data_IF_605534646037
#
_entry.id   IF_605534646037
#
_cell.length_a   1.000
_cell.length_b   1.000
_cell.length_c   1.000
_cell.angle_alpha   90.00
_cell.angle_beta   90.00
_cell.angle_gamma   90.00
#
_symmetry.space_group_name_H-M   'P 1'
#
loop_
_entity.id
_entity.type
_entity.pdbx_description
1 polymer ?
#
# COMPACT_ATOMS: atom_id res chain seq x y z
N UNK A 1 34.30 4.32 8.35
CA UNK A 1 33.26 5.58 9.13
C UNK A 1 32.39 5.92 8.10
N UNK A 2 32.73 7.04 7.26
CA UNK A 2 31.78 6.81 6.03
C UNK A 2 31.33 5.57 5.48
N UNK A 3 31.70 4.70 5.11
CA UNK A 3 31.42 3.10 4.79
C UNK A 3 30.09 2.37 5.30
N UNK A 4 30.50 2.64 7.14
CA UNK A 4 29.29 2.14 7.60
C UNK A 4 28.25 3.04 7.75
N UNK A 5 28.48 4.16 7.36
CA UNK A 5 27.55 5.48 7.42
C UNK A 5 26.55 5.10 6.06
N UNK A 6 27.14 4.51 5.09
CA UNK A 6 26.61 4.61 3.87
C UNK A 6 26.07 3.04 3.51
N UNK A 7 26.45 1.95 4.59
CA UNK A 7 25.48 0.81 4.85
C UNK A 7 24.32 0.72 4.97
N UNK A 8 24.62 2.00 6.43
CA UNK A 8 23.27 2.19 7.27
C UNK A 8 22.05 3.10 6.76
N UNK A 9 22.63 4.29 5.35
CA UNK A 9 21.56 4.37 4.80
C UNK A 9 21.14 3.36 3.50
N UNK A 10 21.76 2.32 3.03
CA UNK A 10 21.71 1.41 2.17
C UNK A 10 20.17 0.21 3.27
N UNK A 11 20.36 0.55 4.16
CA UNK A 11 19.27 -0.38 5.40
C UNK A 11 18.01 0.47 5.59
N UNK A 12 17.84 1.38 5.01
CA UNK A 12 16.85 2.14 4.88
C UNK A 12 15.86 1.89 3.38
N UNK A 13 16.48 1.44 2.95
CA UNK A 13 16.09 1.36 1.34
C UNK A 13 15.45 -0.13 1.53
N UNK A 14 16.57 -0.99 2.16
CA UNK A 14 16.10 -2.64 2.32
C UNK A 14 14.84 -3.22 3.03
N UNK A 15 14.60 -2.37 3.59
CA UNK A 15 13.78 -1.96 4.61
C UNK A 15 12.22 -1.80 4.42
N UNK A 16 12.18 -0.91 3.17
CA UNK A 16 11.46 0.09 2.49
C UNK A 16 10.64 -1.39 1.56
N UNK A 17 11.89 -1.48 0.78
CA UNK A 17 11.33 -2.47 -0.35
C UNK A 17 11.08 -3.86 0.38
N UNK A 18 11.44 -4.02 1.53
CA UNK A 18 10.90 -5.48 2.20
C UNK A 18 9.41 -5.25 2.36
N UNK A 19 9.08 -3.75 3.45
CA UNK A 19 8.34 -3.48 3.88
C UNK A 19 6.62 -3.53 2.23
N UNK A 20 7.33 -3.11 1.43
CA UNK A 20 6.19 -2.99 -0.11
C UNK A 20 6.17 -4.30 -0.34
N UNK A 21 7.04 -5.54 -0.22
CA UNK A 21 7.09 -6.55 -0.80
C UNK A 21 6.01 -7.26 0.34
N UNK A 22 6.47 -7.08 1.49
CA UNK A 22 4.65 -7.55 2.66
C UNK A 22 3.72 -6.73 2.49
N UNK A 23 3.45 -5.65 2.30
CA UNK A 23 2.32 -5.19 2.00
C UNK A 23 1.12 -5.50 0.35
N UNK A 24 2.47 -5.60 -0.37
CA UNK A 24 1.76 -6.43 -1.58
C UNK A 24 1.36 -8.19 -1.19
N UNK A 25 1.65 -8.70 -0.38
CA UNK A 25 1.68 -10.37 -0.43
C UNK A 25 0.36 -9.90 0.74
N UNK A 26 0.49 -9.28 1.44
CA UNK A 26 -0.64 -8.93 2.33
C UNK A 26 -1.90 -8.51 1.59
N UNK A 27 -2.14 -7.61 0.90
CA UNK A 27 -3.20 -7.63 -0.01
C UNK A 27 -3.68 -8.41 -1.19
N UNK A 28 -2.56 -9.29 -1.72
CA UNK A 28 -2.79 -10.25 -2.42
C UNK A 28 -3.87 -11.52 -1.31
N UNK A 29 -3.27 -11.74 -0.44
CA UNK A 29 -3.54 -12.53 0.56
C UNK A 29 -5.14 -12.07 0.77
N UNK A 30 -5.65 -10.93 1.48
CA UNK A 30 -6.66 -10.57 1.91
C UNK A 30 -7.56 -10.62 0.58
N UNK A 31 -6.99 -9.89 -0.70
CA UNK A 31 -8.17 -10.13 -1.32
C UNK A 31 -8.73 -11.52 -1.81
N UNK A 32 -7.67 -12.76 -1.66
CA UNK A 32 -7.68 -14.16 -1.88
C UNK A 32 -8.88 -14.23 -1.00
N UNK A 33 -8.92 -13.97 0.36
CA UNK A 33 -9.69 -14.37 1.99
C UNK A 33 -11.06 -14.31 1.68
N UNK A 34 -11.05 -12.65 1.20
CA UNK A 34 -12.18 -12.16 0.41
C UNK A 34 -13.17 -12.50 -0.25
N UNK A 35 -12.59 -12.88 -1.32
CA UNK A 35 -13.63 -13.46 -2.70
C UNK A 35 -13.86 -15.02 -2.26
N UNK A 36 -13.19 -15.73 -1.92
CA UNK A 36 -12.80 -17.16 -1.56
C UNK A 36 -13.67 -17.22 -0.27
N UNK A 37 -14.28 -16.80 0.84
CA UNK A 37 -14.06 -16.23 1.89
C UNK A 37 -13.29 -17.80 3.09
N UNK A 38 -11.95 -17.51 2.93
CA UNK A 38 -11.01 -18.37 3.44
C UNK A 38 -10.38 -17.64 4.63
N UNK A 39 -11.08 -18.26 5.79
CA UNK A 39 -11.01 -17.61 7.19
C UNK A 39 -9.56 -17.57 7.99
N UNK A 40 -8.92 -18.89 7.40
CA UNK A 40 -7.40 -19.10 7.77
C UNK A 40 -6.07 -18.10 6.77
N UNK A 41 -6.53 -17.54 6.14
CA UNK A 41 -5.95 -16.76 5.13
C UNK A 41 -5.78 -15.31 5.91
N UNK A 42 -7.34 -15.04 6.13
CA UNK A 42 -7.60 -13.95 6.40
C UNK A 42 -7.22 -13.30 7.80
N UNK A 43 -7.19 -14.63 8.79
CA UNK A 43 -5.88 -14.63 9.75
C UNK A 43 -5.28 -14.31 10.25
N UNK A 44 -4.44 -14.99 9.02
CA UNK A 44 -3.06 -14.87 8.50
C UNK A 44 -2.07 -13.42 8.50
N UNK A 45 -2.92 -12.79 6.94
CA UNK A 45 -2.60 -11.51 6.96
C UNK A 45 -3.15 -10.65 8.13
N UNK A 46 -3.90 -10.50 8.58
CA UNK A 46 -4.33 -9.77 10.08
C UNK A 46 -3.17 -10.00 11.25
N UNK A 47 -2.42 -11.52 11.24
CA UNK A 47 -1.24 -11.52 12.48
C UNK A 47 -0.29 -11.13 11.63
N UNK A 48 -0.21 -11.25 10.46
CA UNK A 48 1.31 -10.61 9.75
C UNK A 48 1.90 -9.35 9.81
N UNK A 49 0.12 -8.35 10.14
CA UNK A 49 0.95 -6.88 10.05
C UNK A 49 1.56 -6.42 11.03
N UNK A 50 2.04 -6.83 12.44
CA UNK A 50 2.82 -7.03 13.32
C UNK A 50 4.05 -6.89 12.19
N UNK A 51 4.36 -7.77 11.44
CA UNK A 51 5.46 -7.54 10.81
C UNK A 51 5.85 -6.76 10.11
N UNK A 52 5.19 -6.17 9.52
CA UNK A 52 5.05 -4.38 8.79
C UNK A 52 5.24 -3.29 9.60
N UNK A 53 4.63 -3.36 10.84
CA UNK A 53 5.08 -2.88 12.37
C UNK A 53 6.07 -2.80 12.85
N UNK A 54 6.77 -3.82 12.94
CA UNK A 54 8.24 -4.28 13.54
C UNK A 54 9.59 -3.12 12.45
N UNK A 55 9.16 -3.03 11.67
CA UNK A 55 9.60 -2.89 10.02
C UNK A 55 10.19 -1.22 10.17
N UNK A 56 8.52 -0.61 10.13
CA UNK A 56 8.48 0.52 10.86
C UNK A 56 9.24 0.96 11.76
N UNK A 57 8.87 0.59 13.27
CA UNK A 57 9.87 0.85 14.03
C UNK A 57 11.04 0.61 14.14
N UNK A 58 11.70 -0.46 13.59
CA UNK A 58 12.95 -0.46 13.46
C UNK A 58 13.84 0.61 12.23
N UNK A 59 12.90 1.18 10.84
CA UNK A 59 13.19 2.34 10.08
C UNK A 59 13.34 3.76 11.20
N UNK A 60 12.42 3.56 11.73
CA UNK A 60 12.54 4.88 12.72
C UNK A 60 13.57 4.98 13.65
N UNK A 61 13.64 4.26 14.01
CA UNK A 61 14.89 3.72 14.98
C UNK A 61 16.12 4.12 14.56
N UNK A 62 16.54 3.54 13.73
CA UNK A 62 17.65 3.98 12.47
C UNK A 62 17.67 5.18 12.05
N UNK A 63 16.50 5.95 11.61
CA UNK A 63 16.80 6.86 11.05
C UNK A 63 17.11 8.53 12.24
N UNK A 64 15.91 8.33 13.34
CA UNK A 64 16.67 8.81 14.53
C UNK A 64 18.32 8.65 15.30
N UNK A 65 18.94 7.14 14.99
CA UNK A 65 20.25 6.95 15.36
C UNK A 65 20.98 8.07 14.31
N UNK A 66 20.57 7.87 13.14
CA UNK A 66 21.74 8.62 12.17
C UNK A 66 21.71 10.14 12.21
N UNK A 67 20.55 10.46 12.71
CA UNK A 67 20.27 11.75 12.70
C UNK A 67 20.73 12.95 13.63
N UNK A 68 21.27 11.70 14.94
CA UNK A 68 21.72 12.34 16.36
C UNK A 68 23.58 11.96 16.17
N UNK A 69 23.95 11.03 15.10
CA UNK A 69 24.95 10.73 15.38
C UNK A 69 25.91 11.54 14.43
N UNK A 70 25.52 11.58 13.31
CA UNK A 70 26.17 11.94 12.02
C UNK A 70 26.26 12.87 11.40
N UNK A 71 24.81 13.91 11.33
CA UNK A 71 24.49 15.30 11.30
C UNK A 71 24.59 15.39 9.53
N UNK A 72 23.63 14.55 9.25
CA UNK A 72 23.44 14.26 7.87
C UNK A 72 23.02 15.74 6.99
N UNK A 73 23.97 15.96 6.10
CA UNK A 73 23.19 17.07 4.84
C UNK A 73 22.75 16.77 3.53
N UNK A 74 21.94 17.36 3.18
CA UNK A 74 21.54 17.32 1.48
C UNK A 74 20.88 15.94 1.01
N UNK A 75 21.60 15.05 0.65
CA UNK A 75 21.21 14.08 -0.01
C UNK A 75 21.08 12.98 1.01
N UNK A 76 21.62 13.12 1.88
CA UNK A 76 21.68 11.95 2.98
C UNK A 76 20.70 12.12 4.18
N UNK A 77 20.26 13.55 4.14
CA UNK A 77 18.83 14.04 5.16
C UNK A 77 17.74 13.98 4.22
N UNK A 78 17.88 13.75 3.31
CA UNK A 78 16.49 13.84 2.01
C UNK A 78 16.60 12.27 2.25
N UNK A 79 17.35 11.22 2.22
CA UNK A 79 17.33 9.90 2.34
C UNK A 79 16.79 9.70 3.75
N UNK A 80 17.19 10.30 4.56
CA UNK A 80 17.02 9.41 5.54
C UNK A 80 15.11 10.29 5.74
N UNK A 81 15.13 11.31 6.03
CA UNK A 81 13.48 11.99 6.00
C UNK A 81 12.53 10.99 4.65
N UNK A 82 12.81 10.97 3.75
CA UNK A 82 12.38 10.10 2.81
C UNK A 82 11.86 8.74 3.03
N UNK A 83 12.99 8.21 3.68
CA UNK A 83 12.71 7.25 4.54
C UNK A 83 11.66 7.14 5.51
N UNK A 84 11.23 7.67 6.33
CA UNK A 84 10.64 7.78 7.53
C UNK A 84 9.21 8.48 7.16
N UNK A 85 9.27 9.18 6.06
CA UNK A 85 7.91 9.40 4.86
C UNK A 85 7.24 8.70 4.18
N UNK A 86 8.02 7.46 3.76
CA UNK A 86 7.82 5.88 2.84
C UNK A 86 7.24 4.94 3.90
N UNK A 87 7.85 5.20 4.86
CA UNK A 87 7.80 3.75 5.63
C UNK A 87 6.28 3.98 6.40
N UNK A 88 5.85 4.81 6.79
CA UNK A 88 4.64 5.44 7.78
C UNK A 88 3.09 4.79 6.29
N UNK A 89 3.59 5.43 4.89
CA UNK A 89 3.00 4.26 3.65
C UNK A 89 2.64 3.60 3.54
N UNK A 90 3.73 3.29 3.44
CA UNK A 90 3.90 1.18 3.44
C UNK A 90 3.44 0.63 4.84
N UNK A 91 2.96 0.93 6.10
CA UNK A 91 2.12 0.76 6.74
C UNK A 91 0.83 0.94 7.02
N UNK A 92 0.69 1.86 6.12
CA UNK A 92 -0.71 1.87 5.94
C UNK A 92 -1.13 1.51 5.13
N UNK A 93 -0.48 1.07 3.97
CA UNK A 93 -1.28 0.28 2.74
C UNK A 93 -0.64 -1.43 3.81
N UNK A 94 0.16 -1.93 4.46
CA UNK A 94 -0.69 -3.18 5.86
C UNK A 94 -1.80 -3.24 5.91
N UNK A 95 -1.92 -2.06 7.01
CA UNK A 95 -3.48 -1.90 7.99
C UNK A 95 -4.74 -1.71 6.65
N UNK A 96 -4.54 -1.47 5.56
CA UNK A 96 -5.31 -1.37 4.45
C UNK A 96 -5.98 -3.08 3.94
N UNK A 97 -4.67 -3.33 4.02
CA UNK A 97 -4.67 -4.81 3.62
C UNK A 97 -5.55 -5.60 4.72
N UNK A 98 -4.91 -5.16 5.55
CA UNK A 98 -5.44 -6.12 7.10
C UNK A 98 -6.89 -5.72 7.61
N UNK A 99 -7.28 -4.36 7.40
CA UNK A 99 -9.20 -4.22 7.08
C UNK A 99 -9.90 -4.87 5.89
N UNK A 100 -9.15 -5.35 5.18
CA UNK A 100 -9.96 -6.11 3.94
C UNK A 100 -10.12 -7.76 4.53
N UNK A 101 -8.43 -8.04 5.15
CA UNK A 101 -9.09 -9.34 5.71
C UNK A 101 -10.01 -9.65 6.63
N UNK A 102 -10.25 -8.42 7.54
CA UNK A 102 -11.04 -8.44 8.74
C UNK A 102 -11.77 -8.12 8.34
N UNK A 103 -12.67 -7.70 7.07
CA UNK A 103 -14.34 -7.77 6.69
C UNK A 103 -14.49 -9.09 6.17
N UNK A 104 -13.18 -9.91 5.32
CA UNK A 104 -13.33 -11.19 5.12
C UNK A 104 -13.84 -12.04 5.88
N UNK A 105 -13.06 -12.11 7.49
CA UNK A 105 -13.54 -13.08 8.69
C UNK A 105 -14.66 -12.52 9.18
N UNK A 106 -15.01 -11.20 9.25
CA UNK A 106 -16.17 -11.33 10.33
C UNK A 106 -17.57 -11.55 9.21
N UNK A 107 -17.38 -11.86 8.29
CA UNK A 107 -18.52 -12.36 7.05
C UNK A 107 -18.61 -13.78 6.98
N UNK A 108 -17.19 -14.49 7.49
CA UNK A 108 -17.28 -15.97 7.43
C UNK A 108 -18.16 -16.54 8.08
N UNK A 109 -19.61 -17.69 7.53
CA UNK A 109 -19.24 -18.45 6.47
C UNK A 109 -19.17 -18.00 5.27
N UNK A 110 -20.22 -16.88 5.34
CA UNK A 110 -20.59 -16.11 3.86
C UNK A 110 -19.25 -15.52 3.32
N UNK A 111 -19.69 -14.54 2.32
CA UNK A 111 -18.90 -14.00 1.29
C UNK A 111 -19.34 -12.69 1.76
N UNK A 112 -18.09 -11.45 1.84
CA UNK A 112 -18.80 -9.96 2.39
C UNK A 112 -19.21 -9.68 0.85
N UNK A 113 -18.84 -9.68 -0.24
CA UNK A 113 -18.81 -9.35 -1.71
C UNK A 113 -19.94 -10.32 -2.55
N UNK A 114 -20.71 -9.12 -3.15
CA UNK A 114 -21.88 -9.97 -3.64
C UNK A 114 -21.20 -10.52 -5.14
N UNK A 115 -21.97 -12.36 -5.52
CA UNK A 115 -21.14 -12.47 -6.78
C UNK A 115 -20.87 -12.12 -8.27
N UNK A 116 -21.93 -10.95 -8.39
CA UNK A 116 -21.75 -10.07 -9.03
C UNK A 116 -20.90 -8.88 -9.40
N UNK A 117 -20.15 -8.64 -7.85
CA UNK A 117 -19.31 -7.79 -7.85
C UNK A 117 -18.12 -8.34 -7.75
N UNK A 118 -17.81 -9.43 -7.70
CA UNK A 118 -16.72 -10.14 -7.58
C UNK A 118 -15.34 -9.88 -8.35
N UNK A 119 -16.03 -9.69 -10.19
CA UNK A 119 -15.15 -9.04 -11.23
C UNK A 119 -13.99 -7.89 -10.75
N UNK A 120 -15.48 -7.10 -10.49
CA UNK A 120 -14.97 -5.89 -10.23
C UNK A 120 -13.23 -5.76 -8.90
N UNK A 121 -13.29 -6.13 -7.62
CA UNK A 121 -12.54 -6.47 -6.62
C UNK A 121 -11.53 -7.26 -7.15
N UNK A 122 -11.58 -7.95 -8.51
CA UNK A 122 -10.60 -9.12 -8.61
C UNK A 122 -9.55 -8.04 -9.53
N UNK A 123 -10.19 -7.05 -10.39
CA UNK A 123 -10.01 -6.38 -11.48
C UNK A 123 -9.00 -5.41 -10.67
N UNK A 124 -9.74 -4.74 -9.63
CA UNK A 124 -8.88 -3.94 -8.35
C UNK A 124 -7.78 -4.13 -7.76
N UNK A 125 -7.62 -5.83 -7.19
CA UNK A 125 -6.14 -6.14 -6.85
C UNK A 125 -5.39 -6.48 -7.82
N UNK A 126 -5.81 -6.89 -9.10
CA UNK A 126 -5.02 -6.64 -10.01
C UNK A 126 -4.35 -5.38 -10.13
N UNK A 127 -4.88 -4.15 -10.31
CA UNK A 127 -4.42 -3.04 -10.15
C UNK A 127 -3.62 -2.51 -9.03
N UNK A 128 -4.35 -3.39 -7.90
CA UNK A 128 -3.26 -2.67 -6.68
C UNK A 128 -1.98 -3.29 -6.98
N UNK A 129 -1.96 -4.82 -7.48
CA UNK A 129 -0.55 -5.56 -7.41
C UNK A 129 0.35 -4.75 -8.10
N UNK A 130 -0.01 -4.32 -9.68
CA UNK A 130 0.37 -3.53 -10.67
C UNK A 130 1.31 -2.40 -10.12
N UNK A 131 0.42 -1.48 -9.23
CA UNK A 131 0.75 -0.52 -8.70
C UNK A 131 2.28 -0.92 -7.52
N UNK A 132 1.41 -1.56 -6.60
CA UNK A 132 2.80 -1.68 -6.18
C UNK A 132 4.08 -2.60 -6.38
N UNK A 133 3.68 -3.15 -7.58
CA UNK A 133 5.21 -3.67 -7.90
C UNK A 133 6.19 -2.44 -8.58
N UNK A 134 5.51 -1.91 -9.44
CA UNK A 134 5.99 -0.14 -10.17
C UNK A 134 6.59 0.50 -8.75
N UNK A 135 6.31 1.01 -7.87
CA UNK A 135 6.74 1.35 -6.87
C UNK A 135 8.05 1.01 -6.20
N UNK A 136 8.06 -0.45 -5.73
CA UNK A 136 9.12 -1.50 -5.63
C UNK A 136 10.27 -1.33 -6.54
N UNK A 137 10.08 -1.17 -7.95
CA UNK A 137 10.84 -1.06 -8.98
C UNK A 137 11.42 0.66 -8.89
N UNK A 138 10.51 1.36 -8.77
CA UNK A 138 10.96 2.76 -8.18
C UNK A 138 11.77 3.18 -6.91
N UNK A 139 11.33 2.03 -5.81
CA UNK A 139 12.51 2.00 -4.73
C UNK A 139 14.32 1.30 -5.37
N UNK A 140 14.15 0.46 -5.73
CA UNK A 140 14.89 -0.25 -6.10
C UNK A 140 16.20 0.35 -7.09
N UNK A 141 15.25 0.87 -8.58
CA UNK A 141 15.62 0.96 -9.57
C UNK A 141 15.84 3.11 -9.51
N UNK A 142 15.26 3.76 -8.52
CA UNK A 142 15.11 4.66 -8.51
C UNK A 142 14.96 6.02 -9.68
N UNK A 143 14.35 5.03 -10.39
CA UNK A 143 13.82 5.13 -12.06
C UNK A 143 12.44 6.22 -11.60
N UNK A 144 12.58 7.80 -12.14
CA UNK A 144 11.38 8.51 -11.81
C UNK A 144 10.43 8.89 -12.84
N UNK A 145 10.95 7.52 -13.80
CA UNK A 145 10.12 7.71 -15.11
C UNK A 145 8.94 6.91 -14.61
N UNK A 146 9.04 6.18 -14.17
CA UNK A 146 7.78 5.02 -13.37
C UNK A 146 7.04 5.99 -12.62
N UNK A 147 7.33 6.47 -11.84
CA UNK A 147 6.25 7.65 -10.82
C UNK A 147 5.24 8.59 -12.05
N UNK A 148 5.44 8.63 -12.59
CA UNK A 148 4.30 9.26 -13.76
C UNK A 148 3.43 8.26 -14.50
N UNK A 149 4.04 6.92 -14.47
CA UNK A 149 3.05 5.78 -14.75
C UNK A 149 2.16 4.75 -14.03
N UNK A 150 2.68 5.11 -12.80
CA UNK A 150 2.14 4.64 -11.22
C UNK A 150 0.85 5.38 -11.57
N UNK A 151 1.00 7.21 -11.17
CA UNK A 151 -0.01 7.68 -11.33
C UNK A 151 -0.98 7.59 -12.56
N UNK A 152 -0.62 7.26 -13.80
CA UNK A 152 -1.77 6.93 -14.55
C UNK A 152 -2.61 5.79 -14.39
N UNK A 153 -1.84 4.41 -13.84
CA UNK A 153 -2.71 3.61 -13.39
C UNK A 153 -3.40 3.62 -11.93
N UNK A 154 -3.44 4.32 -11.47
CA UNK A 154 -4.23 4.79 -10.62
C UNK A 154 -5.07 5.34 -10.96
N UNK A 155 -5.61 6.00 -11.87
CA UNK A 155 -6.61 6.24 -13.13
C UNK A 155 -8.00 5.03 -13.22
N UNK A 156 -7.48 3.97 -12.97
CA UNK A 156 -8.01 2.70 -13.11
C UNK A 156 -9.16 2.09 -11.98
N UNK A 157 -7.89 2.49 -10.72
CA UNK A 157 -8.93 2.57 -9.31
C UNK A 157 -9.57 3.76 -9.46
N UNK A 158 -9.43 4.37 -9.50
CA UNK A 158 -10.31 5.39 -9.25
C UNK A 158 -11.42 5.22 -10.05
N UNK A 159 -11.77 4.90 -11.36
CA UNK A 159 -13.21 4.38 -11.90
C UNK A 159 -13.32 3.15 -11.27
N UNK A 160 -12.98 2.31 -11.11
CA UNK A 160 -13.47 0.77 -10.17
C UNK A 160 -14.46 1.33 -8.70
N UNK A 161 -13.44 2.27 -8.37
CA UNK A 161 -13.97 3.16 -6.92
C UNK A 161 -15.24 3.18 -7.19
N UNK A 162 -15.53 4.50 -8.44
CA UNK A 162 -16.90 4.81 -8.95
C UNK A 162 -17.47 4.09 -9.49
N UNK A 163 -17.21 3.03 -9.97
CA UNK A 163 -18.06 1.89 -10.66
C UNK A 163 -18.77 1.22 -9.22
N UNK A 164 -18.04 1.04 -8.17
CA UNK A 164 -18.45 0.18 -6.90
C UNK A 164 -19.41 1.14 -6.36
N UNK A 165 -19.43 2.05 -5.98
CA UNK A 165 -20.41 3.73 -5.73
C UNK A 165 -21.80 3.64 -6.69
N UNK A 166 -21.45 3.06 -8.07
CA UNK A 166 -22.39 3.56 -8.45
C UNK A 166 -23.58 2.00 -9.09
N UNK A 167 -23.22 1.42 -8.25
CA UNK A 167 -23.86 -0.12 -8.01
C UNK A 167 -24.29 -0.54 -6.95
N UNK A 168 -23.62 0.46 -5.99
CA UNK A 168 -24.66 -0.13 -4.34
C UNK A 168 -25.74 1.35 -4.62
N UNK A 169 -25.87 2.61 -5.17
CA UNK A 169 -26.42 3.56 -5.20
C UNK A 169 -27.20 2.79 -6.26
N UNK A 170 -27.47 1.92 -7.11
CA UNK A 170 -28.45 1.86 -8.09
C UNK A 170 -30.02 1.18 -7.22
N UNK A 171 -30.95 1.92 -7.90
CA UNK A 171 -32.68 1.79 -7.22
C UNK A 171 -32.27 0.07 -7.24
N UNK A 172 -31.86 -0.58 -7.95
CA UNK A 172 -32.34 -2.11 -7.88
C UNK A 172 -31.11 -2.83 -7.09
N UNK A 173 -30.40 -2.11 -6.41
CA UNK A 173 -29.58 -2.89 -4.92
C UNK A 173 -30.23 -3.66 -4.31
N UNK A 174 -29.90 -5.12 -4.17
CA UNK A 174 -30.55 -6.19 -3.76
C UNK A 174 -29.89 -7.08 -2.96
N UNK A 175 -28.78 -6.79 -2.19
CA UNK A 175 -27.78 -7.40 -1.78
C UNK A 175 -27.87 -6.71 -0.21
N UNK A 176 -28.74 -5.81 0.01
CA UNK A 176 -29.41 -5.50 1.38
C UNK A 176 -28.30 -4.44 2.15
N UNK A 177 -28.49 -3.71 2.78
CA UNK A 177 -27.61 -2.67 3.60
C UNK A 177 -26.01 -3.34 4.00
N UNK A 178 -25.92 -4.02 4.89
CA UNK A 178 -24.92 -5.07 5.12
C UNK A 178 -23.54 -5.06 4.03
N UNK A 179 -24.18 -5.49 2.89
CA UNK A 179 -23.25 -5.92 1.80
C UNK A 179 -22.63 -4.37 1.15
N UNK A 180 -23.58 -3.44 1.20
CA UNK A 180 -23.43 -2.23 0.80
C UNK A 180 -22.24 -1.52 1.37
N UNK A 181 -22.15 -1.23 2.79
CA UNK A 181 -21.40 -1.00 3.60
C UNK A 181 -20.17 -1.43 3.18
N UNK A 182 -19.95 -2.79 3.06
CA UNK A 182 -18.94 -3.75 3.12
C UNK A 182 -17.96 -3.75 2.05
N UNK A 183 -18.84 -3.50 0.58
CA UNK A 183 -18.74 -3.41 -0.45
C UNK A 183 -18.26 -1.77 -0.81
N UNK A 184 -18.23 -0.65 0.23
CA UNK A 184 -18.28 0.49 -0.10
C UNK A 184 -16.92 0.64 0.84
N UNK A 185 -16.86 -0.12 1.64
CA UNK A 185 -15.33 0.28 2.43
C UNK A 185 -14.31 -0.54 2.14
N UNK A 186 -14.48 -1.51 1.30
CA UNK A 186 -13.48 -2.25 0.74
C UNK A 186 -12.81 -1.33 -0.40
N UNK A 187 -14.21 -0.88 -1.44
CA UNK A 187 -13.80 0.10 -2.48
C UNK A 187 -12.64 1.28 -1.94
N UNK A 188 -12.77 1.67 -1.13
CA UNK A 188 -12.22 2.93 -0.08
C UNK A 188 -11.21 2.24 0.53
N UNK A 189 -10.73 0.96 0.63
CA UNK A 189 -9.46 0.46 1.22
C UNK A 189 -8.48 0.53 -0.08
N UNK A 190 -8.90 -0.09 -1.45
CA UNK A 190 -8.27 -0.29 -2.73
C UNK A 190 -7.87 1.25 -3.39
N UNK A 191 -8.57 2.49 -3.08
CA UNK A 191 -8.39 3.41 -3.58
C UNK A 191 -7.21 4.19 -2.67
N UNK A 192 -7.41 4.18 -1.52
CA UNK A 192 -6.38 4.35 -0.12
C UNK A 192 -5.00 3.31 -0.48
N UNK A 193 -5.11 2.50 -0.75
CA UNK A 193 -4.26 1.83 -1.14
C UNK A 193 -3.36 1.89 -2.39
N UNK A 194 -3.83 2.22 -3.35
CA UNK A 194 -3.46 3.22 -4.67
C UNK A 194 -2.50 4.41 -4.31
N UNK A 195 -3.29 5.12 -3.81
CA UNK A 195 -3.39 6.35 -3.11
C UNK A 195 -1.59 6.22 -2.48
N UNK A 196 -1.55 5.51 -1.66
CA UNK A 196 -0.19 5.32 -0.61
C UNK A 196 0.98 5.07 -1.78
N UNK A 197 0.40 4.21 -2.64
CA UNK A 197 1.48 3.58 -3.83
C UNK A 197 1.91 4.74 -4.82
N UNK A 198 1.07 6.00 -5.42
CA UNK A 198 1.35 7.07 -5.78
C UNK A 198 1.89 8.10 -4.61
N UNK A 199 2.05 8.04 -4.03
CA UNK A 199 2.68 8.99 -2.69
C UNK A 199 4.21 8.36 -2.91
N UNK A 200 4.04 7.02 -2.65
CA UNK A 200 5.24 6.41 -2.42
C UNK A 200 6.00 7.41 -3.68
N UNK A 201 5.77 6.49 -5.14
CA UNK A 201 5.94 7.20 -6.24
C UNK A 201 6.97 8.61 -6.33
N UNK A 202 5.89 9.75 -5.67
CA UNK A 202 6.34 11.05 -5.38
C UNK A 202 7.44 11.55 -4.58
N UNK A 203 7.16 10.49 -3.48
CA UNK A 203 8.36 10.94 -2.26
C UNK A 203 9.91 10.26 -3.29
N UNK A 204 9.73 8.92 -3.81
CA UNK A 204 11.01 8.82 -5.02
C UNK A 204 11.57 9.74 -5.63
N UNK A 205 10.56 10.48 -6.23
CA UNK A 205 11.15 11.22 -7.34
C UNK A 205 11.60 12.48 -6.70
N UNK A 206 11.15 13.06 -5.52
CA UNK A 206 11.29 13.92 -4.97
C UNK A 206 12.67 13.55 -4.07
N UNK A 207 13.14 12.48 -3.94
CA UNK A 207 14.45 11.90 -3.27
C UNK A 207 15.37 12.55 -3.90
N UNK A 208 15.05 12.04 -5.13
CA UNK A 208 16.40 11.86 -6.25
C UNK A 208 16.50 13.36 -6.93
N UNK A 209 15.02 14.03 -7.18
CA UNK A 209 15.28 15.27 -7.84
C UNK A 209 15.40 16.42 -6.79
N UNK A 210 15.16 16.59 -5.37
CA UNK A 210 14.88 17.47 -5.04
C UNK A 210 13.96 18.31 -4.81
N UNK A 211 12.61 17.91 -5.69
CA UNK A 211 11.64 18.39 -6.01
C UNK A 211 10.72 17.90 -5.65
N UNK A 212 9.36 18.44 -4.77
CA UNK A 212 7.99 17.66 -5.00
C UNK A 212 7.11 17.89 -6.19
N UNK A 213 6.90 16.47 -6.75
CA UNK A 213 6.12 16.76 -7.95
C UNK A 213 4.54 17.54 -7.54
N UNK A 214 4.48 18.80 -8.11
CA UNK A 214 3.20 19.43 -7.86
C UNK A 214 2.23 19.07 -9.29
N UNK A 215 1.38 17.71 -8.88
CA UNK A 215 0.73 17.55 -9.75
C UNK A 215 1.47 16.69 -11.01
N UNK A 216 1.13 15.31 -11.60
CA UNK A 216 0.26 14.23 -12.57
C UNK A 216 -1.12 14.49 -12.43
#
# INVERSE_FOLDING_TARGET
MRDSFHGELSKINEILVRMTDLARVAMDSATTALLTSDLRLAEAVISGDAQIDALHRELEERSMDLLARQQPVAVDLRTIIGGLRMVSSLERMGDLARHVATIARMRYPDCAVPADLKPIFAEAAQVADKLVVKTRDVLVERDVSLAAEIAKDDDRMDELHRELFARVLDDNWSHGMEAAIDVTLLGRFYERYADHAVSLARRMVQLVTGVLPTNA
#
